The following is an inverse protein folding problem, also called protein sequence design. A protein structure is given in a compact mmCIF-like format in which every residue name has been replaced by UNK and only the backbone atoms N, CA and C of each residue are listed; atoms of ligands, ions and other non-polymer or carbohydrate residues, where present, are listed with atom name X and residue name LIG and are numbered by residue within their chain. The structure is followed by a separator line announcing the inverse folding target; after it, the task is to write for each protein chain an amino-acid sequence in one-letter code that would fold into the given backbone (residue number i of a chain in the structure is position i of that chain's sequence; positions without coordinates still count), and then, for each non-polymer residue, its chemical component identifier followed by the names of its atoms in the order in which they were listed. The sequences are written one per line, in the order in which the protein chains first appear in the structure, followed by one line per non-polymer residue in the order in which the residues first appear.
data_IF_262386811140
#
_entry.id   IF_262386811140
#
_cell.length_a   1.000
_cell.length_b   1.000
_cell.length_c   1.000
_cell.angle_alpha   90.00
_cell.angle_beta   90.00
_cell.angle_gamma   90.00
#
_symmetry.space_group_name_H-M   'P 1'
#
loop_
_entity.id
_entity.type
_entity.pdbx_description
1 polymer ?
#
# COMPACT_ATOMS: atom_id res chain seq x y z
N UNK A 1 -2.72 -15.37 -15.95
CA UNK A 1 -3.46 -14.07 -15.90
C UNK A 1 -2.83 -13.69 -14.75
N UNK A 2 -2.33 -12.33 -14.99
CA UNK A 2 -1.30 -11.64 -13.67
C UNK A 2 -2.85 -11.40 -12.90
N UNK A 3 -2.72 -11.44 -11.63
CA UNK A 3 -3.34 -11.21 -10.38
C UNK A 3 -2.50 -10.69 -9.12
N UNK A 4 -3.38 -10.56 -8.21
CA UNK A 4 -2.92 -10.39 -6.72
C UNK A 4 -2.54 -11.50 -6.41
N UNK A 5 -1.21 -11.42 -5.79
CA UNK A 5 -0.64 -12.29 -4.92
C UNK A 5 -0.64 -11.74 -3.28
N UNK A 6 -0.87 -13.23 -2.52
CA UNK A 6 -0.90 -12.71 -0.93
C UNK A 6 -0.25 -13.60 -0.44
N UNK A 7 1.11 -12.92 0.59
CA UNK A 7 1.89 -13.44 1.14
C UNK A 7 1.21 -13.46 3.22
N UNK A 8 0.78 -14.32 3.61
CA UNK A 8 0.64 -14.01 4.67
C UNK A 8 1.62 -14.46 5.81
N UNK A 9 1.43 -13.46 6.94
CA UNK A 9 2.49 -13.57 8.22
C UNK A 9 3.58 -13.38 7.33
N UNK A 10 4.06 -12.23 6.48
CA UNK A 10 4.99 -11.59 5.89
C UNK A 10 5.83 -10.85 6.96
N UNK A 11 4.95 -10.54 7.82
CA UNK A 11 5.37 -9.56 8.91
C UNK A 11 4.72 -10.34 10.49
N UNK A 12 5.21 -10.01 11.38
CA UNK A 12 5.05 -10.77 12.54
C UNK A 12 4.03 -9.45 13.06
N UNK A 13 3.55 -9.45 13.93
CA UNK A 13 2.46 -8.52 14.91
C UNK A 13 3.31 -7.69 15.44
N UNK A 14 4.16 -7.98 16.21
CA UNK A 14 5.26 -6.92 16.98
C UNK A 14 6.00 -6.12 16.09
N UNK A 15 6.62 -6.34 14.52
CA UNK A 15 7.00 -5.93 13.86
C UNK A 15 6.21 -4.92 13.02
N UNK A 16 4.78 -5.08 12.81
CA UNK A 16 3.55 -4.18 12.37
C UNK A 16 3.22 -2.93 13.69
N UNK A 17 3.10 -3.68 15.38
CA UNK A 17 3.07 -2.94 15.94
C UNK A 17 4.35 -1.98 15.92
N UNK A 18 5.46 -2.21 16.22
CA UNK A 18 6.44 -1.59 15.93
C UNK A 18 6.48 -0.46 15.06
N UNK A 19 5.75 -0.76 13.43
CA UNK A 19 5.90 0.31 12.90
C UNK A 19 5.25 1.31 13.09
N UNK A 20 3.52 0.98 13.57
CA UNK A 20 2.60 1.81 14.14
C UNK A 20 3.25 2.71 14.91
N UNK A 21 3.82 2.42 16.29
CA UNK A 21 4.57 2.71 17.16
C UNK A 21 5.32 3.82 17.10
N UNK A 22 6.19 3.63 15.89
CA UNK A 22 6.80 4.36 15.08
C UNK A 22 6.20 5.79 14.71
N UNK A 23 5.53 5.37 13.83
CA UNK A 23 4.62 6.59 12.82
C UNK A 23 4.03 7.38 13.92
N UNK A 24 3.75 7.35 15.01
CA UNK A 24 2.51 7.79 15.89
C UNK A 24 3.26 8.47 16.94
N UNK A 25 4.36 9.11 16.46
CA UNK A 25 5.25 9.97 16.92
C UNK A 25 5.64 11.10 15.53
N UNK A 26 5.44 10.70 15.18
CA UNK A 26 5.68 11.37 13.36
C UNK A 26 4.75 12.46 12.86
N UNK A 27 5.04 13.50 12.71
CA UNK A 27 3.85 14.69 12.04
C UNK A 27 3.44 13.47 10.74
N UNK A 28 2.04 13.47 10.64
CA UNK A 28 1.41 13.31 9.37
C UNK A 28 0.57 14.14 8.32
N UNK A 29 1.25 13.89 7.42
CA UNK A 29 0.79 14.97 6.50
C UNK A 29 -0.87 14.40 5.89
N UNK A 30 -1.39 15.18 5.51
CA UNK A 30 -3.35 14.85 4.58
C UNK A 30 -2.38 14.25 3.27
N UNK A 31 -3.57 13.17 2.85
CA UNK A 31 -2.83 12.69 2.00
C UNK A 31 -3.08 13.38 0.36
N UNK A 32 -2.27 13.74 -0.11
CA UNK A 32 -2.47 14.70 -1.43
C UNK A 32 -1.96 13.43 -2.67
N UNK A 33 -2.93 13.60 -3.66
CA UNK A 33 -3.32 13.34 -5.00
C UNK A 33 -2.04 13.07 -5.79
N UNK A 34 -1.27 12.75 -7.19
CA UNK A 34 -0.63 12.85 -8.11
C UNK A 34 -1.14 14.39 -8.71
N UNK A 35 -0.33 15.16 -8.78
CA UNK A 35 -0.60 16.48 -9.12
C UNK A 35 -0.73 17.83 -7.79
N UNK A 36 -1.13 17.48 -6.43
CA UNK A 36 -1.08 17.81 -5.52
C UNK A 36 -2.65 18.58 -4.87
N UNK A 37 -3.35 17.93 -6.01
CA UNK A 37 -4.80 18.65 -5.65
C UNK A 37 -5.52 17.43 -4.65
N UNK A 38 -5.95 18.33 -3.59
CA UNK A 38 -6.67 17.66 -2.42
C UNK A 38 -7.99 17.46 -2.91
N UNK A 39 -8.08 15.91 -3.67
CA UNK A 39 -10.08 15.56 -3.89
C UNK A 39 -10.32 14.79 -2.47
N UNK A 40 -10.97 15.03 -1.26
CA UNK A 40 -11.37 14.15 -0.55
C UNK A 40 -12.29 13.33 -1.17
N UNK A 41 -13.02 13.25 -2.04
CA UNK A 41 -14.08 12.16 -2.48
C UNK A 41 -12.84 11.20 -3.50
N UNK A 42 -11.78 11.46 -3.41
CA UNK A 42 -10.64 10.62 -4.23
C UNK A 42 -10.05 9.47 -3.53
N UNK A 43 -9.23 10.76 -1.99
CA UNK A 43 -9.00 9.57 -1.23
C UNK A 43 -9.14 10.88 0.05
N UNK A 44 -9.61 9.94 1.52
CA UNK A 44 -9.80 10.67 2.90
C UNK A 44 -8.70 9.93 3.57
N UNK A 45 -7.40 9.63 3.31
CA UNK A 45 -6.58 9.33 4.90
C UNK A 45 -5.46 10.11 5.08
N UNK A 46 -4.46 10.09 6.50
CA UNK A 46 -3.08 10.65 6.73
C UNK A 46 -1.97 9.73 6.23
N UNK A 47 -1.15 10.72 5.61
CA UNK A 47 0.09 9.93 5.13
C UNK A 47 1.45 9.99 5.97
N UNK A 48 2.15 9.32 6.39
CA UNK A 48 3.58 9.38 7.05
C UNK A 48 4.40 8.26 5.91
N UNK A 49 6.14 8.80 5.32
CA UNK A 49 6.56 8.36 4.75
C UNK A 49 7.75 7.81 5.40
N UNK A 50 8.01 6.57 5.64
CA UNK A 50 8.63 5.44 6.36
C UNK A 50 10.22 6.39 6.16
N UNK A 51 10.68 7.27 5.44
CA UNK A 51 12.09 7.65 5.77
C UNK A 51 12.05 9.27 6.26
N UNK A 52 11.06 9.59 6.64
CA UNK A 52 10.50 10.44 7.54
C UNK A 52 10.90 10.15 9.30
N UNK A 53 10.69 8.60 9.03
CA UNK A 53 10.55 8.37 10.58
C UNK A 53 11.72 7.57 11.16
N UNK A 54 12.54 7.83 12.11
CA UNK A 54 13.72 7.47 12.77
C UNK A 54 13.73 5.80 13.29
N UNK A 55 14.39 5.29 12.83
CA UNK A 55 14.35 3.45 13.07
C UNK A 55 13.58 2.43 12.55
N UNK A 56 12.61 3.31 11.43
CA UNK A 56 12.48 2.15 10.08
C UNK A 56 13.24 1.85 9.29
N UNK A 57 14.60 2.04 8.82
CA UNK A 57 15.69 2.01 7.88
C UNK A 57 15.47 0.54 7.24
N UNK A 58 15.26 -0.65 8.68
CA UNK A 58 14.92 -1.93 8.19
C UNK A 58 13.59 -2.60 6.91
N UNK A 59 12.60 -1.36 7.26
CA UNK A 59 11.49 -1.93 6.38
C UNK A 59 11.23 -2.01 5.30
N UNK A 60 12.41 -1.14 4.43
CA UNK A 60 12.65 -1.20 3.08
C UNK A 60 12.71 -2.33 2.69
N UNK A 61 13.99 -2.66 3.33
CA UNK A 61 15.16 -4.17 2.75
C UNK A 61 14.14 -5.50 2.93
N UNK A 62 13.08 -5.29 4.31
CA UNK A 62 12.05 -6.28 4.37
C UNK A 62 11.13 -6.50 2.84
N UNK A 63 10.62 -5.12 2.36
CA UNK A 63 9.67 -5.19 1.51
C UNK A 63 10.34 -5.41 0.04
N UNK A 64 11.65 -4.79 -0.38
CA UNK A 64 12.60 -5.37 -1.52
C UNK A 64 12.61 -7.04 -1.58
N UNK A 65 12.96 -7.52 -0.36
CA UNK A 65 13.19 -9.03 -0.50
C UNK A 65 11.63 -9.87 -0.84
N UNK A 66 10.58 -9.45 -0.04
CA UNK A 66 9.14 -10.06 -0.37
C UNK A 66 8.71 -9.44 -1.52
N UNK A 67 9.00 -8.52 -2.73
CA UNK A 67 8.68 -8.03 -4.15
C UNK A 67 9.85 -9.11 -4.62
N UNK A 68 10.93 -9.10 -4.47
CA UNK A 68 12.00 -10.07 -5.31
C UNK A 68 11.08 -11.03 -5.38
N UNK A 69 10.68 -12.27 -4.33
CA UNK A 69 10.13 -13.64 -4.21
C UNK A 69 9.16 -13.25 -5.61
N UNK A 70 8.28 -12.58 -4.97
CA UNK A 70 6.67 -12.46 -5.28
C UNK A 70 7.14 -11.69 -7.17
N UNK A 71 7.86 -11.34 -7.15
CA UNK A 71 7.95 -10.85 -8.84
C UNK A 71 8.75 -11.95 -9.48
N UNK A 72 9.69 -12.65 -8.96
CA UNK A 72 10.29 -14.03 -9.44
C UNK A 72 9.27 -15.18 -9.77
N UNK A 73 8.30 -15.10 -8.61
CA UNK A 73 7.57 -16.81 -8.82
C UNK A 73 6.07 -16.10 -9.39
N UNK A 74 5.79 -15.19 -9.46
CA UNK A 74 4.40 -14.47 -10.35
C UNK A 74 3.91 -13.76 -11.18
N UNK A 75 4.96 -12.66 -11.18
CA UNK A 75 4.91 -11.83 -11.58
C UNK A 75 5.93 -11.67 -13.36
N UNK A 76 7.19 -11.16 -13.11
CA UNK A 76 8.01 -11.48 -14.30
C UNK A 76 8.38 -10.12 -14.54
N UNK A 77 8.26 -9.32 -13.98
CA UNK A 77 8.50 -7.79 -14.63
C UNK A 77 9.71 -7.50 -14.56
N UNK A 78 10.55 -7.15 -15.28
CA UNK A 78 11.66 -6.32 -15.09
C UNK A 78 11.79 -4.94 -13.93
N UNK A 79 12.08 -5.24 -13.00
CA UNK A 79 12.17 -4.39 -11.47
C UNK A 79 13.75 -4.35 -11.61
N UNK A 80 13.91 -2.39 -12.20
CA UNK A 80 15.47 -1.65 -11.60
C UNK A 80 15.17 -0.93 -10.35
N UNK A 81 14.76 -0.99 -10.15
CA UNK A 81 14.93 0.22 -9.34
C UNK A 81 13.33 0.41 -7.88
N UNK A 82 13.49 1.09 -6.74
CA UNK A 82 12.76 1.04 -5.61
C UNK A 82 12.87 2.56 -5.90
N UNK A 83 12.40 3.79 -6.29
CA UNK A 83 12.40 5.43 -6.61
C UNK A 83 11.80 6.11 -5.75
N UNK A 84 11.10 5.42 -4.61
CA UNK A 84 10.08 5.89 -3.67
C UNK A 84 9.99 5.45 -2.21
N UNK A 85 10.06 5.87 -1.04
CA UNK A 85 10.01 5.27 0.01
C UNK A 85 8.64 4.62 0.41
N UNK A 86 8.71 3.64 1.19
CA UNK A 86 7.46 3.13 1.94
C UNK A 86 6.37 4.31 2.22
N UNK A 87 5.00 4.11 1.60
CA UNK A 87 4.20 4.99 2.41
C UNK A 87 3.29 4.63 3.41
N UNK A 88 3.17 4.74 4.38
CA UNK A 88 2.00 4.58 5.29
C UNK A 88 0.42 5.47 5.34
N UNK A 89 -0.72 4.41 4.94
CA UNK A 89 -1.62 5.52 5.27
C UNK A 89 -2.58 4.55 6.35
N UNK A 90 -2.95 6.19 6.83
CA UNK A 90 -3.81 6.14 8.11
C UNK A 90 -5.43 6.91 7.57
N UNK A 91 -6.33 5.53 7.68
CA UNK A 91 -7.72 5.40 7.40
C UNK A 91 -8.85 5.29 8.46
N UNK A 92 -9.15 6.77 9.24
CA UNK A 92 -9.98 6.78 10.17
C UNK A 92 -11.35 6.84 9.84
N UNK A 93 -11.97 6.41 10.29
CA UNK A 93 -13.75 6.10 10.32
C UNK A 93 -13.89 7.51 10.74
N UNK A 94 -13.69 8.55 11.52
CA UNK A 94 -14.33 10.00 11.57
C UNK A 94 -14.39 10.71 10.10
N UNK A 95 -13.28 9.99 9.41
CA UNK A 95 -13.25 11.14 8.37
C UNK A 95 -14.14 10.14 6.95
N UNK A 96 -14.39 9.13 7.01
CA UNK A 96 -15.15 7.64 6.08
C UNK A 96 -14.09 7.53 5.16
N UNK A 97 -12.78 6.80 6.23
CA UNK A 97 -11.85 7.02 5.45
C UNK A 97 -11.71 6.24 4.60
N UNK A 98 -11.10 6.18 3.16
CA UNK A 98 -11.49 5.66 1.69
C UNK A 98 -10.04 5.69 0.74
N UNK A 99 -10.18 5.57 -0.21
CA UNK A 99 -9.61 5.60 -1.59
C UNK A 99 -9.66 5.17 -2.06
N UNK A 100 -10.64 5.87 -3.47
CA UNK A 100 -11.58 5.25 -4.65
C UNK A 100 -10.81 4.31 -5.69
N UNK A 101 -11.75 3.50 -6.83
CA UNK A 101 -10.80 3.13 -7.43
C UNK A 101 -9.93 3.97 -8.58
N UNK A 102 -8.33 3.40 -8.26
CA UNK A 102 -7.44 4.09 -9.42
C UNK A 102 -6.91 3.30 -8.98
N UNK A 103 -5.68 3.24 -10.44
CA UNK A 103 -4.30 2.93 -10.59
C UNK A 103 -3.49 3.73 -9.95
N UNK A 104 -2.02 2.46 -9.51
CA UNK A 104 -0.84 3.22 -8.99
C UNK A 104 0.02 3.56 -10.17
N UNK A 105 0.29 3.20 -11.27
CA UNK A 105 0.89 4.21 -12.62
C UNK A 105 -0.15 5.06 -13.09
N UNK A 106 0.98 6.40 -13.03
CA UNK A 106 0.78 7.45 -13.60
C UNK A 106 1.21 8.19 -14.69
N UNK A 107 0.95 9.31 -14.65
CA UNK A 107 1.35 9.95 -16.26
C UNK A 107 2.97 10.83 -15.60
N UNK A 108 2.96 10.66 -14.39
CA UNK A 108 4.37 11.14 -13.49
C UNK A 108 5.74 10.70 -14.02
N UNK A 109 6.90 11.08 -14.46
CA UNK A 109 8.06 10.63 -14.14
C UNK A 109 8.42 9.62 -13.88
N UNK A 110 7.99 9.25 -12.35
CA UNK A 110 8.41 7.65 -11.72
C UNK A 110 7.43 7.34 -11.91
N UNK A 111 5.70 7.74 -11.53
CA UNK A 111 5.20 7.01 -11.24
C UNK A 111 4.01 6.34 -12.62
N UNK A 112 5.33 6.37 -13.99
CA UNK A 112 4.93 5.66 -14.85
C UNK A 112 5.60 4.49 -14.71
N UNK A 113 7.31 4.59 -14.32
CA UNK A 113 7.47 3.19 -14.00
C UNK A 113 7.00 2.58 -13.48
N UNK A 114 6.08 2.52 -12.04
CA UNK A 114 5.66 1.27 -11.79
C UNK A 114 4.99 0.22 -12.05
N UNK A 115 5.50 -0.95 -11.44
CA UNK A 115 5.34 -2.28 -12.16
C UNK A 115 4.66 -2.88 -11.23
N UNK A 116 4.95 -3.07 -10.04
CA UNK A 116 4.33 -3.74 -8.25
C UNK A 116 4.01 -2.71 -7.26
N UNK A 117 2.70 -2.83 -7.29
CA UNK A 117 2.52 -2.45 -5.61
C UNK A 117 2.00 -3.65 -4.44
N UNK A 118 2.90 -3.52 -3.75
CA UNK A 118 2.95 -3.93 -2.67
C UNK A 118 2.18 -3.03 -1.15
N UNK A 119 1.22 -3.70 -0.77
CA UNK A 119 0.28 -3.69 0.60
C UNK A 119 0.55 -4.41 1.27
N UNK A 120 0.70 -3.64 2.69
CA UNK A 120 0.99 -4.67 4.00
C UNK A 120 0.28 -4.07 5.06
N UNK A 121 -1.10 -4.89 5.41
CA UNK A 121 -1.34 -4.75 6.50
C UNK A 121 -1.16 -4.26 7.58
N UNK A 122 -1.15 -3.53 8.43
CA UNK A 122 -0.57 -3.01 10.05
C UNK A 122 -1.63 -3.15 11.29
N UNK A 123 -2.59 -3.16 10.59
CA UNK A 123 -3.80 -3.04 12.05
C UNK A 123 -4.59 -4.50 12.20
N UNK A 124 -4.92 -5.14 13.39
CA UNK A 124 -5.67 -6.41 13.25
C UNK A 124 -7.17 -5.96 13.02
N UNK A 125 -7.24 -6.70 11.74
CA UNK A 125 -9.03 -6.69 12.06
C UNK A 125 -9.81 -6.42 12.61
N UNK A 126 -9.53 -6.82 13.87
CA UNK A 126 -10.73 -6.50 14.91
C UNK A 126 -11.03 -5.37 15.76
N UNK A 127 -9.75 -4.28 14.91
CA UNK A 127 -9.56 -3.22 15.53
C UNK A 127 -10.64 -1.88 14.67
N UNK A 128 -11.05 -2.65 13.48
CA UNK A 128 -11.81 -1.66 12.67
C UNK A 128 -12.70 -2.32 11.70
N UNK A 129 -14.11 -1.48 11.41
CA UNK A 129 -14.42 -2.17 10.36
C UNK A 129 -14.61 -1.62 9.05
N UNK A 130 -14.66 -2.35 7.72
CA UNK A 130 -14.83 -1.89 6.38
C UNK A 130 -13.17 -1.59 5.97
N UNK A 131 -12.79 -0.37 5.41
CA UNK A 131 -11.32 -0.16 4.61
C UNK A 131 -10.70 -1.70 4.26
N UNK A 132 -11.54 -2.25 3.59
CA UNK A 132 -10.97 -3.61 2.70
C UNK A 132 -10.35 -2.97 0.96
N UNK A 133 -8.93 -3.46 1.60
CA UNK A 133 -8.46 -3.66 -0.31
C UNK A 133 -9.27 -4.03 -1.46
N UNK A 134 -9.79 -4.00 -2.29
CA UNK A 134 -10.06 -4.53 -3.27
C UNK A 134 -9.51 -4.47 -4.48
N UNK A 135 -9.21 -5.59 -5.62
CA UNK A 135 -8.28 -5.19 -6.61
C UNK A 135 -9.31 -6.08 -7.58
N UNK A 136 -9.26 -5.10 -8.54
CA UNK A 136 -9.59 -5.71 -10.14
C UNK A 136 -9.12 -6.30 -11.15
N UNK A 137 -8.89 -7.35 -10.93
CA UNK A 137 -7.46 -7.99 -11.79
C UNK A 137 -8.24 -8.04 -13.16
N UNK A 138 -9.32 -8.08 -13.69
CA UNK A 138 -10.54 -8.38 -14.68
C UNK A 138 -12.11 -7.94 -14.90
N UNK A 139 -12.77 -8.57 -14.73
CA UNK A 139 -14.17 -8.26 -14.43
C UNK A 139 -14.59 -8.64 -13.24
N UNK A 140 -13.61 -8.84 -12.52
CA UNK A 140 -14.18 -9.13 -10.98
C UNK A 140 -13.72 -8.69 -9.95
N UNK A 141 -14.38 -8.21 -8.81
CA UNK A 141 -13.55 -7.82 -7.79
C UNK A 141 -12.86 -8.92 -6.81
N UNK A 142 -11.59 -8.72 -6.40
CA UNK A 142 -10.73 -9.36 -5.74
C UNK A 142 -10.45 -8.70 -3.96
N UNK A 143 -10.96 -9.07 -2.74
CA UNK A 143 -10.86 -8.87 -1.71
C UNK A 143 -9.04 -9.07 -1.24
N UNK A 144 -8.23 -8.38 -0.72
CA UNK A 144 -7.24 -8.75 -0.04
C UNK A 144 -7.20 -9.09 1.42
N UNK A 145 -6.66 -9.86 2.17
CA UNK A 145 -6.28 -10.56 3.26
C UNK A 145 -6.52 -9.11 4.07
N UNK A 146 -7.58 -8.92 5.02
CA UNK A 146 -7.14 -8.27 6.23
C UNK A 146 -6.36 -8.63 7.14
N UNK A 147 -5.81 -9.44 7.78
CA UNK A 147 -4.75 -9.99 8.81
C UNK A 147 -3.91 -9.12 8.66
N UNK A 148 -3.47 -8.88 9.52
CA UNK A 148 -2.26 -7.99 10.47
C UNK A 148 -1.18 -9.20 10.37
N UNK A 149 0.08 -8.01 9.12
CA UNK A 149 1.40 -8.69 8.62
C UNK A 149 1.07 -9.67 7.38
N UNK A 150 -0.21 -9.61 7.24
CA UNK A 150 -0.40 -10.10 5.41
C UNK A 150 0.31 -9.09 4.83
N UNK A 151 0.80 -9.76 3.38
CA UNK A 151 1.18 -8.60 2.43
C UNK A 151 -0.13 -9.50 1.41
N UNK A 152 -0.12 -8.28 0.23
CA UNK A 152 -0.84 -7.78 -0.76
C UNK A 152 0.01 -7.45 -1.98
N UNK A 153 0.51 -8.30 -2.69
CA UNK A 153 0.81 -7.68 -4.19
C UNK A 153 0.16 -7.72 -5.25
N UNK A 154 0.61 -6.66 -6.27
CA UNK A 154 -0.06 -6.94 -7.27
C UNK A 154 0.30 -5.83 -8.37
N UNK A 155 0.24 -5.73 -10.06
CA UNK A 155 0.57 -5.35 -10.62
C UNK A 155 0.10 -3.38 -10.64
N UNK A 156 0.84 -2.40 -10.63
CA UNK A 156 0.49 -1.24 -10.45
C UNK A 156 -0.55 -0.50 -11.53
N UNK A 157 -0.75 -1.24 -12.57
CA UNK A 157 -1.63 -0.92 -13.62
C UNK A 157 -3.51 -1.51 -13.36
N UNK A 158 -3.27 -1.81 -12.40
CA UNK A 158 -4.63 -2.97 -11.51
C UNK A 158 -5.28 -2.38 -11.04
N UNK A 159 -6.70 -1.82 -11.67
CA UNK A 159 -7.82 -0.60 -10.73
C UNK A 159 -7.96 -1.52 -9.33
N UNK A 160 -7.83 -0.43 -8.16
CA UNK A 160 -7.50 -0.83 -6.87
C UNK A 160 -8.42 -0.21 -6.17
N UNK A 161 -8.88 -0.30 -5.27
CA UNK A 161 -9.75 0.90 -3.99
C UNK A 161 -9.52 0.64 -2.34
N UNK A 162 -9.76 1.48 -1.31
CA UNK A 162 -9.79 0.84 0.00
C UNK A 162 -11.27 1.38 0.12
N UNK A 163 -12.30 0.35 0.46
CA UNK A 163 -13.72 0.68 1.02
C UNK A 163 -13.65 1.53 2.22
N UNK A 164 -14.60 1.94 2.18
CA UNK A 164 -14.64 3.81 3.63
C UNK A 164 -14.48 2.32 5.02
N UNK A 165 -13.60 2.92 5.70
CA UNK A 165 -13.29 2.51 6.81
C UNK A 165 -14.96 3.22 7.96
N UNK A 166 -16.03 2.19 8.33
CA UNK A 166 -16.90 2.38 9.49
C UNK A 166 -16.70 2.58 10.90
N UNK A 167 -15.54 2.09 11.31
CA UNK A 167 -15.02 2.30 12.68
C UNK A 167 -13.80 1.62 13.06
N UNK A 168 -13.42 2.39 13.82
CA UNK A 168 -11.65 2.72 14.07
C UNK A 168 -11.03 3.14 13.29
N UNK A 169 -9.36 2.69 13.01
CA UNK A 169 -8.35 3.47 12.67
C UNK A 169 -7.58 2.10 11.41
N UNK A 170 -7.97 1.91 10.29
CA UNK A 170 -6.95 1.60 9.38
C UNK A 170 -5.71 1.67 9.44
N UNK A 171 -4.26 0.91 9.20
CA UNK A 171 -3.15 1.46 9.26
C UNK A 171 -3.34 0.22 7.93
N UNK A 172 -1.95 0.97 6.73
CA UNK A 172 -1.43 0.25 5.40
C UNK A 172 -0.15 0.41 5.70
N UNK A 173 1.16 0.01 5.17
CA UNK A 173 2.29 0.83 4.19
C UNK A 173 2.21 0.02 2.61
N UNK A 174 2.80 0.67 2.11
CA UNK A 174 2.48 0.42 0.51
C UNK A 174 3.75 0.71 0.33
N UNK A 175 4.56 -0.14 -0.98
CA UNK A 175 5.85 0.47 -1.62
C UNK A 175 5.51 0.15 -3.03
N UNK A 176 5.91 0.66 -3.58
CA UNK A 176 6.39 0.58 -5.34
C UNK A 176 7.68 -0.15 -5.69
N UNK A 177 7.40 -0.91 -6.91
CA UNK A 177 8.90 -1.74 -7.60
C UNK A 177 8.83 -0.57 -8.98
N UNK A 178 9.99 -0.42 -9.25
CA UNK A 178 9.87 0.29 -10.85
C UNK A 178 10.59 -0.56 -11.55
N UNK A 179 10.57 -0.47 -13.19
CA UNK A 179 10.78 -0.83 -14.19
C UNK A 179 10.96 0.09 -15.37
N UNK A 180 11.51 -0.52 -16.65
CA UNK A 180 11.37 -0.06 -17.72
C UNK A 180 10.10 0.91 -17.76
N UNK A 181 9.23 1.87 -18.80
CA UNK A 181 7.97 2.08 -18.80
C UNK A 181 7.20 0.97 -19.96
N UNK A 182 6.28 1.32 -19.67
CA UNK A 182 5.06 0.04 -20.43
C UNK A 182 5.44 0.68 -21.81
N UNK A 183 5.44 0.09 -22.97
CA UNK A 183 5.48 -0.10 -24.20
C UNK A 183 4.35 -0.48 -25.12
#
# INVERSE_FOLDING_TARGET
MLSMHTIPQAFSVGECDAIVAAISQAPSDPALLVGRNRDHNMRSADLVWTDEVEGLAWVMDRLIDLVRVANRDHFGFDLTAFEESPQVAIYRASAAGHFVWHSDIGGGPISAKRKLTLVLQLSQPEDYEGGTLEVMPGAQVLEASRAQGCVTVFPSFMLHQVTPVRSGVRHSLTVWAHGPAFR
#
